data_IF_384402374171
#
_entry.id   IF_384402374171
#
_cell.length_a   1.000
_cell.length_b   1.000
_cell.length_c   1.000
_cell.angle_alpha   90.00
_cell.angle_beta   90.00
_cell.angle_gamma   90.00
#
_symmetry.space_group_name_H-M   'P 1'
#
loop_
_entity.id
_entity.type
_entity.pdbx_description
1 polymer ?
#
# COMPACT_ATOMS: atom_id res chain seq x y z
N UNK A 1 6.60 48.80 -19.76
CA UNK A 1 7.06 47.26 -20.14
C UNK A 1 5.88 46.50 -20.22
N UNK A 2 5.35 46.78 -21.55
CA UNK A 2 3.69 45.99 -21.57
C UNK A 2 4.47 44.71 -22.15
N UNK A 3 3.68 43.87 -20.97
CA UNK A 3 4.12 42.14 -21.35
C UNK A 3 3.39 41.74 -22.34
N UNK A 4 3.53 41.35 -23.30
CA UNK A 4 2.30 40.31 -23.92
C UNK A 4 1.54 39.46 -23.37
N UNK A 5 0.47 39.09 -24.13
CA UNK A 5 -0.27 37.77 -23.61
C UNK A 5 0.04 36.59 -24.03
N UNK A 6 1.31 36.84 -25.23
CA UNK A 6 1.89 35.54 -25.58
C UNK A 6 3.31 35.25 -24.50
N UNK A 7 3.93 36.42 -24.20
CA UNK A 7 4.92 36.42 -22.90
C UNK A 7 4.33 35.79 -21.80
N UNK A 8 3.16 36.33 -21.12
CA UNK A 8 2.45 35.77 -20.37
C UNK A 8 2.10 34.52 -20.17
N UNK A 9 1.84 33.76 -21.35
CA UNK A 9 1.16 32.66 -21.71
C UNK A 9 2.73 31.79 -21.60
N UNK A 10 3.61 32.04 -22.38
CA UNK A 10 4.97 31.72 -22.14
C UNK A 10 5.48 31.25 -20.77
N UNK A 11 5.87 32.45 -20.08
CA UNK A 11 6.24 32.22 -18.30
C UNK A 11 5.28 31.57 -17.88
N UNK A 12 3.63 31.44 -18.28
CA UNK A 12 2.95 30.48 -17.84
C UNK A 12 2.93 28.88 -18.02
N UNK A 13 3.45 28.70 -19.08
CA UNK A 13 3.78 27.40 -19.66
C UNK A 13 5.22 26.53 -18.94
N UNK A 14 5.81 27.61 -18.50
CA UNK A 14 7.23 27.49 -18.39
C UNK A 14 7.46 27.35 -16.48
N UNK A 15 6.57 27.77 -15.78
CA UNK A 15 5.96 27.66 -14.52
C UNK A 15 5.98 26.52 -13.85
N UNK A 16 6.59 25.94 -13.36
CA UNK A 16 5.86 24.74 -12.34
C UNK A 16 5.08 24.31 -11.61
N UNK A 17 4.23 23.70 -12.16
CA UNK A 17 2.74 23.51 -11.25
C UNK A 17 2.69 23.88 -10.22
N UNK A 18 1.90 24.60 -9.37
CA UNK A 18 1.75 25.24 -8.11
C UNK A 18 1.47 23.95 -6.89
N UNK A 19 1.86 23.92 -5.83
CA UNK A 19 1.06 23.24 -5.09
C UNK A 19 -0.45 22.89 -5.19
N UNK A 20 -1.00 24.15 -5.02
CA UNK A 20 -2.90 24.14 -4.88
C UNK A 20 -3.05 23.32 -6.35
N UNK A 21 -2.48 23.46 -7.44
CA UNK A 21 -2.63 23.13 -9.18
C UNK A 21 -2.85 21.68 -8.73
N UNK A 22 -1.11 20.75 -8.01
CA UNK A 22 -1.69 19.38 -7.92
C UNK A 22 -2.78 19.18 -7.34
N UNK A 23 -2.65 19.50 -5.94
CA UNK A 23 -4.20 19.08 -5.01
C UNK A 23 -5.23 18.82 -5.78
N UNK A 24 -5.30 19.79 -6.96
CA UNK A 24 -6.81 19.85 -7.33
C UNK A 24 -6.67 18.58 -8.36
N UNK A 25 -5.67 18.66 -8.93
CA UNK A 25 -5.12 17.48 -10.07
C UNK A 25 -5.18 15.84 -9.43
N UNK A 26 -4.73 16.07 -8.15
CA UNK A 26 -4.85 14.61 -7.52
C UNK A 26 -6.26 14.37 -6.83
N UNK A 27 -7.07 15.26 -7.02
CA UNK A 27 -8.43 15.08 -6.16
C UNK A 27 -9.24 15.04 -7.57
N UNK A 28 -8.91 15.76 -8.81
CA UNK A 28 -10.00 15.41 -9.97
C UNK A 28 -9.51 14.02 -10.68
N UNK A 29 -8.43 13.82 -11.27
CA UNK A 29 -7.89 12.79 -11.80
C UNK A 29 -7.61 11.31 -11.18
N UNK A 30 -7.25 11.43 -10.23
CA UNK A 30 -6.31 10.53 -9.18
C UNK A 30 -7.03 9.72 -8.51
N UNK A 31 -8.63 10.54 -7.92
CA UNK A 31 -9.22 10.64 -6.81
C UNK A 31 -9.54 10.58 -5.59
N UNK A 32 -7.80 10.90 -5.06
CA UNK A 32 -7.77 11.41 -3.72
C UNK A 32 -8.73 11.96 -3.04
N UNK A 33 -8.68 11.84 -1.53
CA UNK A 33 -9.44 13.03 -0.66
C UNK A 33 -8.62 14.45 -0.57
N UNK A 34 -9.56 14.96 -0.77
CA UNK A 34 -8.79 16.62 -0.63
C UNK A 34 -7.51 16.61 0.82
N UNK A 35 -7.74 15.48 1.80
CA UNK A 35 -6.43 15.67 2.66
C UNK A 35 -5.59 15.34 2.48
N UNK A 36 -5.48 13.82 1.61
CA UNK A 36 -4.50 12.86 1.30
C UNK A 36 -3.88 13.84 -0.07
N UNK A 37 -4.42 14.81 -1.19
CA UNK A 37 -4.07 15.50 -2.09
C UNK A 37 -3.31 16.47 -1.52
N UNK A 38 -3.61 17.66 -0.37
CA UNK A 38 -2.89 18.20 0.48
C UNK A 38 -1.99 18.10 1.09
N UNK A 39 -1.77 16.97 1.57
CA UNK A 39 -0.50 16.71 2.73
C UNK A 39 0.43 16.40 1.32
N UNK A 40 0.18 15.30 0.06
CA UNK A 40 1.09 14.57 -0.80
C UNK A 40 1.67 16.35 -0.93
N UNK A 41 1.10 16.87 -1.68
CA UNK A 41 1.43 18.33 -2.24
C UNK A 41 2.03 19.21 -1.66
N UNK A 42 1.66 19.18 -0.33
CA UNK A 42 2.84 20.22 0.36
C UNK A 42 4.18 20.23 0.76
N UNK A 43 4.58 19.45 -0.07
CA UNK A 43 6.25 18.71 0.18
C UNK A 43 6.36 18.60 -1.39
N UNK A 44 7.20 19.34 -1.97
CA UNK A 44 7.87 19.00 -3.51
C UNK A 44 8.47 17.68 -3.56
N UNK A 45 9.40 17.16 -2.56
CA UNK A 45 10.32 15.57 -2.58
C UNK A 45 8.91 14.62 -2.45
N UNK A 46 7.71 14.72 -1.46
CA UNK A 46 6.33 13.67 -1.40
C UNK A 46 5.90 13.66 -2.63
N UNK A 47 5.28 15.11 -3.16
CA UNK A 47 4.87 14.92 -4.54
C UNK A 47 5.54 13.97 -5.77
N UNK A 48 7.06 14.57 -6.18
CA UNK A 48 7.46 14.14 -7.05
C UNK A 48 7.28 12.41 -7.28
N UNK A 49 7.74 12.20 -5.59
CA UNK A 49 7.82 10.96 -5.73
C UNK A 49 6.53 9.94 -5.98
N UNK A 50 4.99 10.36 -5.61
CA UNK A 50 4.11 10.17 -5.75
C UNK A 50 3.53 10.06 -7.21
N UNK A 51 4.39 10.91 -7.82
CA UNK A 51 3.61 11.23 -9.41
C UNK A 51 4.47 10.30 -10.25
N UNK A 52 6.02 9.66 -9.65
CA UNK A 52 6.23 8.67 -10.09
C UNK A 52 5.96 7.40 -9.76
N UNK A 53 5.60 6.90 -8.92
CA UNK A 53 5.24 6.51 -8.28
C UNK A 53 3.64 5.33 -9.32
N UNK A 54 2.62 6.67 -8.93
CA UNK A 54 1.43 6.89 -9.75
C UNK A 54 1.60 6.29 -11.35
N UNK A 55 2.36 6.91 -11.98
CA UNK A 55 2.65 6.63 -13.26
C UNK A 55 2.45 4.66 -13.71
N UNK A 56 3.03 3.80 -12.51
CA UNK A 56 3.51 2.55 -12.21
C UNK A 56 2.05 1.53 -11.48
N UNK A 57 1.25 2.37 -11.04
CA UNK A 57 -0.06 2.13 -10.83
C UNK A 57 -0.76 2.49 -10.56
N UNK A 58 -1.99 1.58 -10.76
CA UNK A 58 -3.58 2.49 -10.98
C UNK A 58 -4.39 2.16 -9.82
N UNK A 59 -3.66 1.46 -8.67
CA UNK A 59 -4.37 2.17 -6.94
C UNK A 59 -3.98 3.45 -6.46
N UNK A 60 -4.29 4.28 -6.98
CA UNK A 60 -3.64 5.91 -6.38
C UNK A 60 -4.25 5.82 -5.04
N UNK A 61 -5.82 5.84 -4.44
CA UNK A 61 -5.89 5.43 -3.42
C UNK A 61 -4.92 4.57 -2.39
N UNK A 62 -4.27 3.70 -2.87
CA UNK A 62 -3.55 2.64 -1.70
C UNK A 62 -2.42 3.09 -1.44
N UNK A 63 -1.75 3.77 -2.59
CA UNK A 63 -0.67 4.18 -2.82
C UNK A 63 -0.29 5.37 -1.65
N UNK A 64 -1.27 6.60 -2.12
CA UNK A 64 -1.79 7.67 -0.98
C UNK A 64 -1.36 6.96 0.37
N UNK A 65 -2.81 6.54 0.59
CA UNK A 65 -2.45 5.49 2.12
C UNK A 65 -1.23 5.29 2.72
N UNK A 66 -0.54 4.92 1.94
CA UNK A 66 0.68 4.10 2.06
C UNK A 66 1.81 5.21 2.44
N UNK A 67 1.97 6.41 1.20
CA UNK A 67 2.95 6.80 1.64
C UNK A 67 2.55 8.23 2.62
N UNK A 68 1.13 8.02 3.20
CA UNK A 68 1.13 9.35 4.66
C UNK A 68 0.62 8.47 5.62
N UNK A 69 0.34 7.31 5.75
CA UNK A 69 0.85 6.45 6.71
C UNK A 69 2.16 5.86 7.15
N UNK A 70 2.26 4.51 6.42
CA UNK A 70 3.49 3.54 6.67
C UNK A 70 4.37 4.28 6.49
N UNK A 71 5.21 5.08 5.34
CA UNK A 71 6.42 5.35 4.79
C UNK A 71 5.96 7.05 5.65
N UNK A 72 5.29 8.09 5.50
CA UNK A 72 5.82 8.94 6.27
C UNK A 72 5.94 8.87 8.17
N UNK A 73 5.48 7.72 8.49
CA UNK A 73 5.76 7.57 10.00
C UNK A 73 7.23 6.58 10.29
N UNK A 74 7.87 5.83 9.00
CA UNK A 74 9.39 5.79 9.09
C UNK A 74 10.19 7.06 9.12
N UNK A 75 9.94 8.02 7.78
CA UNK A 75 10.27 9.02 7.47
C UNK A 75 10.49 10.54 8.92
N UNK A 76 9.12 10.36 9.50
CA UNK A 76 9.27 11.37 11.06
C UNK A 76 9.98 10.66 11.91
N UNK A 77 9.88 9.18 11.94
CA UNK A 77 10.93 8.41 12.99
C UNK A 77 11.93 8.68 13.17
N UNK A 78 13.22 9.08 11.72
CA UNK A 78 14.55 8.94 11.32
C UNK A 78 14.84 10.55 11.35
N UNK A 79 13.45 11.48 10.87
CA UNK A 79 13.73 12.80 10.37
C UNK A 79 14.42 13.11 9.72
N UNK A 80 14.23 12.17 8.40
CA UNK A 80 14.70 12.55 7.41
C UNK A 80 13.29 12.32 6.38
N UNK A 81 13.78 13.18 4.62
CA UNK A 81 13.05 13.01 3.83
C UNK A 81 12.89 11.83 3.26
N UNK A 82 11.80 12.04 2.06
CA UNK A 82 11.85 10.54 1.23
C UNK A 82 13.05 10.39 -0.02
N UNK A 83 13.48 11.93 -0.26
CA UNK A 83 14.63 11.08 -1.15
C UNK A 83 16.07 10.99 -0.39
N UNK A 84 15.95 11.03 0.77
CA UNK A 84 17.04 10.73 1.39
C UNK A 84 17.01 9.20 2.13
N UNK A 85 15.56 8.52 2.02
CA UNK A 85 15.38 7.20 2.32
C UNK A 85 16.06 6.19 1.10
N UNK A 86 16.19 4.92 1.31
CA UNK A 86 16.35 3.50 0.33
C UNK A 86 15.65 3.49 -0.63
N UNK A 87 14.59 4.11 -0.43
CA UNK A 87 12.89 3.95 -1.56
C UNK A 87 13.37 4.15 -2.84
N UNK A 88 12.39 3.76 -3.46
CA UNK A 88 12.49 4.58 -4.51
C UNK A 88 11.18 4.59 -5.10
N UNK A 89 10.58 4.96 -5.89
CA UNK A 89 9.00 5.26 -6.63
C UNK A 89 8.45 3.75 -7.17
N UNK A 90 9.55 2.85 -8.24
CA UNK A 90 9.34 1.96 -8.91
C UNK A 90 8.94 1.07 -7.53
N UNK A 91 9.64 0.79 -7.23
CA UNK A 91 9.66 -0.36 -5.69
C UNK A 91 8.35 0.04 -4.93
N UNK A 92 8.09 1.08 -4.39
CA UNK A 92 6.73 1.47 -3.86
C UNK A 92 5.82 1.12 -4.53
N UNK A 93 5.44 1.09 -6.09
CA UNK A 93 4.29 1.22 -6.62
C UNK A 93 4.37 -0.42 -6.38
N UNK A 94 5.46 -1.15 -7.41
CA UNK A 94 5.39 -2.43 -7.05
C UNK A 94 4.70 -3.25 -5.79
N UNK A 95 5.37 -2.38 -4.55
CA UNK A 95 4.27 -3.08 -3.54
C UNK A 95 3.33 -3.12 -3.62
N UNK A 96 2.55 -1.80 -4.33
CA UNK A 96 1.25 -1.28 -4.01
C UNK A 96 0.31 -2.17 -4.98
N UNK A 97 1.06 -2.75 -6.23
CA UNK A 97 0.56 -3.79 -7.26
C UNK A 97 0.49 -4.97 -6.50
N UNK A 98 1.24 -5.68 -5.77
CA UNK A 98 1.17 -6.86 -5.42
C UNK A 98 0.35 -7.08 -4.18
N UNK A 99 -0.05 -5.91 -3.23
CA UNK A 99 -1.48 -5.78 -2.49
C UNK A 99 -2.29 -5.68 -3.57
N UNK A 100 -2.98 -4.91 -3.70
CA UNK A 100 -3.85 -4.88 -5.23
C UNK A 100 -3.99 -5.66 -5.76
N UNK A 101 -3.11 -6.51 -6.62
CA UNK A 101 -3.65 -7.78 -7.53
C UNK A 101 -3.92 -9.28 -6.38
N UNK A 102 -3.28 -8.89 -5.17
CA UNK A 102 -3.79 -10.22 -4.25
C UNK A 102 -2.59 -10.87 -3.75
N UNK A 103 -1.57 -10.53 -4.43
CA UNK A 103 -0.42 -11.44 -4.61
C UNK A 103 0.35 -11.59 -2.83
N UNK A 104 0.27 -10.48 -2.49
CA UNK A 104 0.85 -10.62 -0.91
C UNK A 104 -1.12 -9.92 0.10
N UNK A 105 -0.93 -10.18 1.33
CA UNK A 105 -2.10 -9.46 1.71
C UNK A 105 -1.35 -8.36 2.66
N UNK A 106 -2.26 -7.03 3.34
CA UNK A 106 -2.04 -6.22 3.12
C UNK A 106 -1.05 -6.12 4.60
N UNK A 107 -1.18 -6.65 5.56
CA UNK A 107 -0.33 -7.18 6.61
C UNK A 107 1.21 -7.85 6.16
N UNK A 108 1.18 -8.87 4.99
CA UNK A 108 2.61 -9.68 4.52
C UNK A 108 3.51 -7.83 3.60
N UNK A 109 2.36 -7.13 2.99
CA UNK A 109 3.05 -5.99 2.91
C UNK A 109 3.65 -5.03 4.06
N UNK A 110 3.67 -5.01 5.07
CA UNK A 110 4.02 -4.14 5.76
C UNK A 110 5.24 -4.42 6.39
N UNK A 111 5.43 -6.37 6.52
CA UNK A 111 6.68 -6.68 6.99
C UNK A 111 7.74 -6.49 5.50
N UNK A 112 7.43 -6.90 4.31
CA UNK A 112 8.03 -6.58 3.12
C UNK A 112 8.21 -5.05 3.08
N UNK A 113 7.41 -3.80 3.32
CA UNK A 113 8.64 -2.50 3.41
C UNK A 113 9.04 -2.41 4.87
N UNK A 114 8.78 -2.91 5.51
CA UNK A 114 9.78 -2.85 6.81
C UNK A 114 11.43 -3.37 6.12
N UNK A 115 11.60 -4.32 5.60
CA UNK A 115 12.80 -4.95 5.34
C UNK A 115 12.89 -4.13 3.74
N UNK A 116 12.12 -3.26 2.93
CA UNK A 116 12.44 -2.75 1.68
C UNK A 116 13.29 -1.58 2.10
N UNK A 117 12.60 -1.15 3.43
CA UNK A 117 12.96 0.58 4.17
C UNK A 117 14.50 0.55 4.66
N UNK A 118 14.72 -0.69 5.42
CA UNK A 118 16.57 -1.29 5.53
C UNK A 118 16.98 -1.62 4.63
N UNK A 119 16.78 -2.38 3.40
CA UNK A 119 17.68 -3.42 2.56
C UNK A 119 17.63 -2.35 1.33
N UNK A 120 16.63 -1.68 0.75
CA UNK A 120 16.43 -1.14 -0.46
C UNK A 120 16.24 -2.16 -1.90
N UNK A 121 16.02 -3.17 -1.46
CA UNK A 121 15.51 -4.61 -2.25
C UNK A 121 14.41 -3.95 -2.86
N UNK A 122 13.84 -5.05 -4.05
CA UNK A 122 12.47 -4.73 -4.80
C UNK A 122 11.41 -5.78 -3.81
N UNK A 123 10.35 -5.75 -3.61
CA UNK A 123 9.42 -6.22 -3.06
C UNK A 123 9.27 -7.96 -3.90
N UNK A 124 9.34 -7.90 -4.94
CA UNK A 124 9.25 -9.16 -5.89
C UNK A 124 10.76 -10.11 -5.26
N UNK A 125 11.77 -9.36 -4.61
CA UNK A 125 12.88 -10.08 -4.42
C UNK A 125 12.75 -10.49 -2.70
N UNK A 126 12.32 -10.09 -2.57
CA UNK A 126 11.75 -9.95 -0.97
C UNK A 126 10.87 -11.20 -0.80
N UNK A 127 9.67 -11.16 -1.55
CA UNK A 127 8.39 -12.05 -1.57
C UNK A 127 8.74 -13.59 -1.63
N UNK A 128 10.20 -13.37 -3.04
CA UNK A 128 10.19 -14.70 -3.71
C UNK A 128 11.53 -15.88 -2.23
N UNK A 129 12.37 -14.57 -2.06
CA UNK A 129 13.02 -15.26 -1.33
C UNK A 129 12.83 -15.78 0.45
N UNK A 130 11.35 -15.23 0.73
CA UNK A 130 10.88 -15.42 2.00
C UNK A 130 9.27 -16.64 1.63
N UNK A 131 9.67 -16.63 0.59
CA UNK A 131 8.28 -17.57 0.07
C UNK A 131 6.64 -16.81 0.50
N UNK A 132 6.60 -15.30 0.43
CA UNK A 132 5.32 -15.02 0.86
C UNK A 132 4.26 -14.68 0.43
N UNK A 133 3.99 -15.56 -1.18
CA UNK A 133 2.93 -15.16 -2.35
C UNK A 133 1.58 -16.09 -0.93
N UNK A 134 0.38 -14.75 -1.09
CA UNK A 134 -0.82 -15.16 -0.44
C UNK A 134 -0.54 -16.87 -1.25
N UNK A 135 -1.62 -17.90 -0.36
CA UNK A 135 -2.42 -18.62 -0.94
C UNK A 135 -3.51 -18.20 -1.07
N UNK A 136 -3.86 -18.55 -2.59
CA UNK A 136 -5.35 -17.90 -3.27
C UNK A 136 -5.81 -19.44 -4.26
N UNK A 137 -5.62 -20.35 -3.85
CA UNK A 137 -6.18 -21.94 -4.18
C UNK A 137 -7.01 -22.25 -3.23
N UNK A 138 -8.84 -22.29 -3.91
CA UNK A 138 -9.30 -22.24 -2.85
C UNK A 138 -9.51 -23.72 -2.51
N UNK A 139 -8.99 -24.93 -3.55
CA UNK A 139 -8.86 -26.03 -2.77
C UNK A 139 -7.65 -26.04 -1.25
N UNK A 140 -6.71 -25.67 -1.65
CA UNK A 140 -5.51 -25.30 -0.13
C UNK A 140 -5.92 -25.06 1.22
N UNK A 141 -7.27 -23.28 0.68
CA UNK A 141 -7.71 -22.96 1.70
C UNK A 141 -8.77 -24.36 1.95
N UNK A 142 -9.67 -24.82 1.85
CA UNK A 142 -10.50 -25.56 2.25
C UNK A 142 -10.30 -26.71 2.88
N UNK A 143 -8.62 -27.43 2.16
CA UNK A 143 -8.17 -28.16 3.33
C UNK A 143 -8.07 -27.91 4.51
N UNK A 144 -7.29 -26.81 4.69
CA UNK A 144 -7.02 -25.91 6.08
C UNK A 144 -8.05 -25.74 6.81
N UNK A 145 -9.05 -25.24 6.18
CA UNK A 145 -10.20 -24.66 7.05
C UNK A 145 -10.81 -26.58 7.48
N UNK A 146 -10.62 -27.44 6.68
CA UNK A 146 -11.18 -29.07 7.64
C UNK A 146 -10.11 -29.60 8.35
N UNK A 147 -8.96 -28.73 8.43
CA UNK A 147 -8.14 -29.30 9.51
C UNK A 147 -8.76 -28.49 10.32
N UNK A 148 -8.97 -27.32 10.64
CA UNK A 148 -8.66 -26.48 11.81
C UNK A 148 -10.42 -26.86 12.72
N UNK A 149 -11.25 -27.26 11.64
CA UNK A 149 -12.82 -27.62 12.15
C UNK A 149 -12.50 -29.27 12.49
N UNK A 150 -11.27 -29.67 12.06
CA UNK A 150 -11.10 -31.51 12.77
C UNK A 150 -10.42 -30.91 13.64
N UNK A 151 -9.47 -30.36 14.14
CA UNK A 151 -8.80 -30.18 15.36
C UNK A 151 -9.36 -29.56 16.37
N UNK A 152 -11.05 -29.02 16.01
CA UNK A 152 -11.56 -28.07 17.66
C UNK A 152 -12.97 -28.38 17.23
N UNK A 153 -13.06 -29.28 17.53
CA UNK A 153 -14.94 -30.03 17.47
C UNK A 153 -16.01 -29.08 18.50
N UNK A 154 -15.12 -28.99 19.97
CA UNK A 154 -16.37 -28.87 21.05
C UNK A 154 -16.19 -26.80 20.60
N UNK A 155 -15.43 -25.99 19.29
CA UNK A 155 -15.55 -24.98 18.93
C UNK A 155 -16.43 -24.93 17.90
N UNK A 156 -16.16 -25.63 17.15
CA UNK A 156 -17.65 -26.36 16.15
C UNK A 156 -18.86 -26.64 16.69
N UNK A 157 -19.04 -27.31 17.47
CA UNK A 157 -20.36 -27.58 18.57
C UNK A 157 -21.03 -25.87 19.13
N UNK A 158 -20.22 -25.68 19.81
CA UNK A 158 -20.84 -23.92 20.02
C UNK A 158 -20.71 -23.39 19.05
N UNK A 159 -20.16 -23.39 18.47
CA UNK A 159 -20.24 -22.22 16.90
C UNK A 159 -21.50 -22.56 16.30
N UNK A 160 -22.25 -24.04 16.51
CA UNK A 160 -23.46 -24.24 15.77
C UNK A 160 -24.50 -24.21 16.56
N UNK A 161 -24.19 -24.27 17.89
CA UNK A 161 -25.15 -23.60 19.07
C UNK A 161 -25.30 -22.35 19.08
N UNK A 162 -24.93 -21.61 18.40
CA UNK A 162 -25.21 -20.12 17.75
C UNK A 162 -23.87 -18.72 18.83
N UNK A 163 -23.03 -19.67 19.03
CA UNK A 163 -21.75 -18.71 19.51
C UNK A 163 -20.96 -18.26 18.46
N UNK A 164 -21.43 -17.08 17.50
CA UNK A 164 -21.31 -16.35 15.87
C UNK A 164 -19.76 -15.85 16.34
N UNK A 165 -19.35 -15.23 17.50
CA UNK A 165 -18.43 -14.93 17.68
C UNK A 165 -17.00 -15.81 17.68
N UNK A 166 -16.82 -17.29 17.85
CA UNK A 166 -16.20 -18.49 17.42
C UNK A 166 -15.75 -18.05 15.75
N UNK A 167 -16.77 -17.43 14.90
CA UNK A 167 -15.83 -17.04 13.54
C UNK A 167 -14.96 -16.58 13.21
N UNK A 168 -14.45 -15.22 14.94
CA UNK A 168 -13.40 -14.91 14.41
C UNK A 168 -11.44 -15.84 15.18
N UNK A 169 -12.26 -16.89 15.95
CA UNK A 169 -11.16 -17.96 16.37
C UNK A 169 -10.84 -19.02 15.00
N UNK A 170 -11.89 -19.63 14.63
CA UNK A 170 -11.59 -20.19 13.43
C UNK A 170 -10.70 -19.72 11.97
N UNK A 171 -10.85 -18.33 11.78
CA UNK A 171 -10.34 -17.64 11.03
C UNK A 171 -8.69 -17.27 11.32
N UNK A 172 -8.79 -17.15 12.63
CA UNK A 172 -7.32 -16.71 13.64
C UNK A 172 -6.92 -18.31 13.50
N UNK A 173 -6.97 -19.23 13.52
CA UNK A 173 -6.38 -20.86 13.64
C UNK A 173 -6.12 -20.71 12.09
N UNK A 174 -7.06 -20.78 10.72
CA UNK A 174 -6.71 -20.90 9.35
C UNK A 174 -5.31 -19.69 9.21
N UNK A 175 -5.58 -18.36 9.61
CA UNK A 175 -3.89 -17.37 9.46
C UNK A 175 -3.14 -17.76 10.41
N UNK A 176 -3.52 -19.22 11.37
CA UNK A 176 -1.79 -19.29 11.80
C UNK A 176 -1.25 -20.32 11.35
N UNK A 177 -2.53 -20.76 10.81
CA UNK A 177 -1.52 -22.20 9.94
C UNK A 177 -1.21 -21.76 8.16
N UNK A 178 -1.57 -21.07 8.26
CA UNK A 178 -0.55 -20.30 6.89
C UNK A 178 -0.13 -18.80 6.93
N UNK A 179 0.54 -19.06 7.80
CA UNK A 179 0.91 -18.09 8.28
C UNK A 179 0.70 -16.45 8.21
N UNK A 180 -0.49 -16.04 7.64
CA UNK A 180 -0.71 -14.88 7.40
C UNK A 180 -1.12 -15.11 5.84
N UNK A 181 -0.98 -15.89 5.21
CA UNK A 181 -0.77 -16.01 3.65
C UNK A 181 -2.30 -16.47 2.66
N UNK A 182 -2.82 -16.81 3.29
CA UNK A 182 -4.40 -16.94 3.14
C UNK A 182 -5.44 -15.77 3.15
N UNK A 183 -6.53 -15.68 2.38
CA UNK A 183 -7.15 -14.65 1.95
C UNK A 183 -8.43 -14.26 3.27
#
# INVERSE_FOLDING_TARGET
>A
VVISNEEMQTIKDEFPELPKEKENRYIKELGLSAYDAQIISSSKSMADFFEDAAKKTTNHLLLSNWLIGDISAFLNKEMIEIHESKLNSDNVAMLINRIDDHTISGKIGKSIFEEMWVSGSSPDEIIESKGLKQISDDGAIEEIIMTVITDNPAQVEAYLGGKDKLFGFFVGQVMKLTEGKAN
#
